data_IF_301739442438
#
_entry.id   IF_301739442438
#
_cell.length_a   1.000
_cell.length_b   1.000
_cell.length_c   1.000
_cell.angle_alpha   90.00
_cell.angle_beta   90.00
_cell.angle_gamma   90.00
#
_symmetry.space_group_name_H-M   'P 1'
#
loop_
_entity.id
_entity.type
_entity.pdbx_description
1 polymer ?
#
# COMPACT_ATOMS: atom_id res chain seq x y z
N UNK A 1 -1.28 22.38 16.50
CA UNK A 1 -1.15 22.08 15.11
C UNK A 1 -2.12 21.91 14.07
N UNK A 2 -2.83 22.68 13.30
CA UNK A 2 -4.27 22.20 12.78
C UNK A 2 -3.59 21.60 11.48
N UNK A 3 -4.15 20.54 11.37
CA UNK A 3 -4.17 19.31 10.64
C UNK A 3 -3.78 20.06 9.10
N UNK A 4 -3.41 19.88 8.35
CA UNK A 4 -3.89 20.14 6.92
C UNK A 4 -4.81 19.67 6.07
N UNK A 5 -5.16 18.12 6.77
CA UNK A 5 -5.44 16.46 6.16
C UNK A 5 -7.15 17.50 6.12
N UNK A 6 -7.79 17.01 4.96
CA UNK A 6 -9.15 17.42 4.47
C UNK A 6 -9.48 18.59 4.03
N UNK A 7 -8.86 19.92 4.40
CA UNK A 7 -8.97 20.80 3.98
C UNK A 7 -8.70 20.88 2.29
N UNK A 8 -8.54 20.00 1.76
CA UNK A 8 -9.18 20.00 0.27
C UNK A 8 -10.02 18.67 0.38
N UNK A 9 -11.50 19.24 -0.33
CA UNK A 9 -12.39 18.16 -0.15
C UNK A 9 -12.33 17.23 -1.56
N UNK A 10 -10.67 17.06 -1.58
CA UNK A 10 -10.58 16.13 -3.35
C UNK A 10 -9.57 15.29 -3.27
N UNK A 11 -8.89 15.00 -2.46
CA UNK A 11 -8.20 14.16 -1.99
C UNK A 11 -8.20 13.08 -2.34
N UNK A 12 -7.40 12.48 -3.75
CA UNK A 12 -7.71 10.96 -3.87
C UNK A 12 -6.19 10.26 -3.11
N UNK A 13 -6.34 9.71 -2.50
CA UNK A 13 -5.07 8.55 -1.75
C UNK A 13 -5.07 7.50 -2.45
N UNK A 14 -3.77 7.50 -3.45
CA UNK A 14 -3.78 6.17 -4.51
C UNK A 14 -2.33 5.64 -2.70
N UNK A 15 -2.73 4.46 -2.78
CA UNK A 15 -1.58 3.64 -1.78
C UNK A 15 -1.41 2.26 -2.01
N UNK A 16 -0.59 1.64 -1.71
CA UNK A 16 -0.03 -0.02 -1.37
C UNK A 16 -1.48 -0.14 -0.39
N UNK A 17 -1.99 -1.30 -0.90
CA UNK A 17 -3.02 -1.76 0.12
C UNK A 17 -3.31 -1.64 1.22
N UNK A 18 -4.27 -1.43 2.62
CA UNK A 18 -4.11 -1.44 3.50
C UNK A 18 -4.10 -2.32 4.64
N UNK A 19 -4.14 -3.60 4.02
CA UNK A 19 -3.23 -4.92 4.42
C UNK A 19 -1.94 -5.42 4.48
N UNK A 20 -1.17 -4.21 3.95
CA UNK A 20 0.15 -4.92 3.67
C UNK A 20 0.75 -4.28 5.09
N UNK A 21 -0.04 -3.82 6.29
CA UNK A 21 0.83 -3.69 7.71
C UNK A 21 1.59 -4.91 8.32
N UNK A 22 2.71 -4.85 8.87
CA UNK A 22 3.15 -6.07 9.41
C UNK A 22 2.59 -6.27 10.85
N UNK A 23 1.41 -7.22 10.42
CA UNK A 23 0.90 -7.84 11.66
C UNK A 23 1.64 -8.21 13.35
N UNK A 24 2.60 -8.53 13.27
CA UNK A 24 3.37 -8.54 14.30
C UNK A 24 4.16 -6.80 15.14
N UNK A 25 3.55 -5.73 14.51
CA UNK A 25 3.84 -4.63 14.68
C UNK A 25 2.05 -3.77 15.54
N UNK A 26 0.81 -3.84 15.04
CA UNK A 26 0.00 -4.06 15.72
C UNK A 26 -1.22 -4.65 15.38
N UNK A 27 -1.98 -4.78 16.09
CA UNK A 27 -3.16 -5.42 16.19
C UNK A 27 -4.07 -5.36 14.93
N UNK A 28 -4.14 -6.30 13.67
CA UNK A 28 -4.80 -5.75 12.25
C UNK A 28 -6.07 -5.00 12.37
N UNK A 29 -7.01 -5.97 13.54
CA UNK A 29 -8.68 -4.52 13.31
C UNK A 29 -7.97 -3.06 14.35
N UNK A 30 -7.16 -3.28 14.97
CA UNK A 30 -6.85 -2.09 15.85
C UNK A 30 -6.64 -0.80 14.40
N UNK A 31 -5.62 -1.25 14.15
CA UNK A 31 -4.93 -0.07 12.53
C UNK A 31 -6.15 -0.26 11.80
N UNK A 32 -6.91 -1.33 11.09
CA UNK A 32 -7.95 -1.13 10.25
C UNK A 32 -9.45 -0.66 10.91
N UNK A 33 -9.24 -0.19 12.37
CA UNK A 33 -10.35 0.92 12.23
C UNK A 33 -10.09 2.15 12.69
N UNK A 34 -8.55 2.55 12.90
CA UNK A 34 -7.78 3.37 12.92
C UNK A 34 -7.95 4.17 11.38
N UNK A 35 -7.31 3.64 10.39
CA UNK A 35 -7.39 4.00 9.11
C UNK A 35 -8.89 4.60 8.29
N UNK A 36 -9.64 3.64 8.72
CA UNK A 36 -10.59 3.90 8.30
C UNK A 36 -12.06 5.11 8.90
N UNK A 37 -11.30 5.30 10.25
CA UNK A 37 -12.09 6.55 11.09
C UNK A 37 -10.57 7.82 10.77
N UNK A 38 -9.53 7.87 10.00
CA UNK A 38 -9.10 8.53 9.35
C UNK A 38 -9.19 9.09 8.20
N UNK A 39 -9.37 8.28 7.49
CA UNK A 39 -10.06 8.65 6.06
C UNK A 39 -11.56 8.83 6.07
N UNK A 40 -12.67 8.47 6.91
CA UNK A 40 -14.24 9.13 7.12
C UNK A 40 -13.90 10.50 7.79
N UNK A 41 -12.90 10.89 8.87
CA UNK A 41 -12.55 12.09 10.00
C UNK A 41 -12.63 12.78 8.25
N UNK A 42 -11.86 12.51 7.53
CA UNK A 42 -11.19 13.79 6.56
C UNK A 42 -11.76 13.58 5.16
N UNK A 43 -12.40 13.18 4.96
CA UNK A 43 -13.43 12.74 3.85
C UNK A 43 -12.51 12.32 2.30
N UNK A 44 -11.85 11.74 2.82
CA UNK A 44 -10.25 11.31 1.64
C UNK A 44 -10.92 9.52 1.21
N UNK A 45 -11.01 10.46 -0.65
CA UNK A 45 -11.12 9.43 -1.08
C UNK A 45 -10.13 8.54 -1.64
N UNK A 46 -10.56 7.36 -1.34
CA UNK A 46 -9.50 6.07 -0.85
C UNK A 46 -9.52 4.75 -1.94
N UNK A 47 -8.64 4.69 -2.58
CA UNK A 47 -8.57 3.99 -3.93
C UNK A 47 -6.68 3.20 -3.73
N UNK A 48 -6.65 1.95 -3.36
CA UNK A 48 -5.40 1.34 -3.28
C UNK A 48 -4.71 0.13 -5.06
N UNK A 49 -3.52 0.33 -5.16
CA UNK A 49 -3.33 -0.04 -6.26
C UNK A 49 -1.83 -1.07 -5.32
N UNK A 50 -1.90 -2.31 -5.81
CA UNK A 50 -0.65 -2.93 -5.70
C UNK A 50 -0.02 -3.97 -7.19
N UNK A 51 1.07 -3.78 -7.00
CA UNK A 51 2.06 -4.59 -7.74
C UNK A 51 2.21 -6.01 -7.47
N UNK A 52 2.03 -6.23 -5.95
CA UNK A 52 2.38 -7.52 -5.24
C UNK A 52 1.70 -8.14 -4.76
N UNK A 53 0.93 -9.26 -4.49
CA UNK A 53 0.06 -9.69 -3.29
C UNK A 53 0.78 -10.79 -3.11
N UNK A 54 0.00 -11.25 -2.03
CA UNK A 54 -0.12 -12.40 -0.91
C UNK A 54 -1.27 -13.81 -0.97
N UNK A 55 -2.33 -12.94 -1.56
CA UNK A 55 -3.35 -13.06 -1.79
C UNK A 55 -2.95 -14.55 -2.60
N UNK A 56 -3.45 -16.15 -2.15
CA UNK A 56 -3.68 -17.09 -2.62
C UNK A 56 -5.02 -17.38 -2.96
N UNK A 57 -5.48 -18.09 -4.17
CA UNK A 57 -6.90 -18.94 -4.44
C UNK A 57 -7.22 -20.26 -3.30
N UNK A 58 -8.26 -20.95 -3.51
CA UNK A 58 -8.13 -21.97 -2.87
C UNK A 58 -7.21 -22.98 -3.08
N UNK A 59 -6.60 -22.95 -4.11
CA UNK A 59 -5.93 -23.78 -4.39
C UNK A 59 -4.20 -23.66 -4.03
N UNK A 60 -4.05 -22.39 -3.43
CA UNK A 60 -2.86 -21.81 -2.52
C UNK A 60 -1.97 -21.03 -3.73
N UNK A 61 -2.46 -21.00 -5.51
CA UNK A 61 -1.89 -20.18 -5.81
C UNK A 61 -1.75 -18.88 -5.80
N UNK A 62 -0.77 -17.74 -5.72
CA UNK A 62 -0.95 -16.52 -5.69
C UNK A 62 -1.78 -16.03 -7.22
N UNK A 63 -2.75 -15.36 -6.55
CA UNK A 63 -4.39 -14.78 -7.30
C UNK A 63 -3.18 -13.90 -8.45
N UNK A 64 -2.53 -12.92 -8.44
CA UNK A 64 -1.81 -12.05 -9.01
C UNK A 64 -1.22 -12.45 -10.30
N UNK A 65 -0.18 -13.38 -10.20
CA UNK A 65 0.45 -14.17 -10.87
C UNK A 65 -0.61 -14.95 -12.28
N UNK A 66 -1.57 -15.95 -11.20
CA UNK A 66 -2.44 -16.16 -12.23
C UNK A 66 -3.19 -15.48 -13.08
N UNK A 67 -4.04 -14.58 -12.11
CA UNK A 67 -4.76 -13.56 -13.21
C UNK A 67 -4.05 -12.53 -14.63
N UNK A 68 -2.71 -12.53 -14.57
CA UNK A 68 -2.04 -12.08 -15.51
C UNK A 68 -2.03 -13.10 -16.91
N UNK A 69 -1.81 -13.95 -16.68
CA UNK A 69 -2.32 -14.77 -18.09
C UNK A 69 -3.78 -14.76 -18.59
N UNK A 70 -4.84 -14.44 -17.80
CA UNK A 70 -5.91 -14.93 -18.10
C UNK A 70 -6.46 -13.34 -18.21
N UNK A 71 -6.67 -12.34 -18.22
CA UNK A 71 -7.01 -10.94 -18.44
C UNK A 71 -5.73 -10.67 -19.55
N UNK A 72 -7.22 -10.42 -21.00
CA UNK A 72 -6.34 -10.38 -21.88
C UNK A 72 -6.72 -8.92 -22.26
N UNK A 73 -7.72 -7.94 -22.14
CA UNK A 73 -8.36 -6.76 -22.43
C UNK A 73 -8.30 -5.74 -21.08
N UNK A 74 -8.25 -4.76 -22.00
CA UNK A 74 -8.41 -3.28 -21.41
C UNK A 74 -9.73 -2.45 -21.07
N UNK A 75 -9.83 -2.00 -19.90
CA UNK A 75 -10.28 -2.47 -18.53
C UNK A 75 -10.75 -3.28 -17.93
N UNK A 76 -10.39 -4.79 -18.06
CA UNK A 76 -11.10 -5.72 -17.25
C UNK A 76 -10.81 -5.94 -15.69
N UNK A 77 -12.03 -5.85 -15.01
CA UNK A 77 -11.93 -6.02 -13.46
C UNK A 77 -12.48 -7.29 -13.26
N UNK A 78 -12.06 -8.14 -12.58
CA UNK A 78 -12.39 -8.94 -12.11
C UNK A 78 -12.74 -9.17 -10.52
N UNK A 79 -13.76 -8.91 -10.21
CA UNK A 79 -14.16 -9.35 -8.61
C UNK A 79 -13.56 -10.02 -7.56
N UNK A 80 -13.31 -9.90 -6.58
CA UNK A 80 -12.74 -11.17 -5.49
C UNK A 80 -13.52 -11.17 -4.37
N UNK A 81 -14.60 -11.84 -4.48
CA UNK A 81 -15.70 -11.34 -3.21
C UNK A 81 -15.25 -11.87 -1.97
N UNK A 82 -14.69 -13.69 -2.10
CA UNK A 82 -14.14 -14.05 -1.10
C UNK A 82 -13.49 -13.37 -0.24
N UNK A 83 -12.54 -12.28 -1.21
CA UNK A 83 -11.78 -11.75 0.22
C UNK A 83 -11.98 -10.51 0.72
N UNK A 84 -13.18 -9.85 0.17
CA UNK A 84 -14.03 -8.86 0.47
C UNK A 84 -14.75 -9.10 1.79
N UNK A 85 -15.13 -10.75 2.44
CA UNK A 85 -15.68 -10.89 3.52
C UNK A 85 -14.75 -10.77 4.98
N UNK A 86 -13.43 -10.69 4.83
CA UNK A 86 -12.25 -10.53 5.82
C UNK A 86 -11.68 -9.01 5.86
N UNK A 87 -12.62 -8.44 4.67
CA UNK A 87 -11.56 -6.75 4.85
C UNK A 87 -13.12 -6.10 4.50
N UNK A 88 -12.74 -5.19 4.67
CA UNK A 88 -13.89 -3.98 4.93
C UNK A 88 -13.83 -3.19 3.72
N UNK A 89 -13.42 -3.90 2.56
CA UNK A 89 -12.91 -3.56 1.28
C UNK A 89 -13.57 -3.74 0.62
N UNK A 90 -13.80 -3.67 -1.23
CA UNK A 90 -13.86 -4.84 -2.30
C UNK A 90 -12.67 -4.39 -2.54
N UNK A 91 -12.26 -6.22 -3.19
CA UNK A 91 -10.73 -6.33 -3.75
C UNK A 91 -11.02 -6.58 -5.26
N UNK A 92 -10.28 -6.35 -6.24
CA UNK A 92 -10.46 -6.38 -8.01
C UNK A 92 -8.85 -6.93 -7.82
N UNK A 93 -9.04 -7.81 -9.41
CA UNK A 93 -7.55 -8.01 -10.42
C UNK A 93 -8.34 -6.67 -11.30
N UNK A 94 -7.18 -6.10 -11.46
CA UNK A 94 -7.51 -5.10 -12.74
C UNK A 94 -6.00 -4.76 -13.67
N UNK A 95 -6.35 -4.69 -14.91
CA UNK A 95 -5.32 -3.68 -16.23
C UNK A 95 -6.10 -3.52 -16.26
N UNK A 96 -4.88 -2.01 -16.50
CA UNK A 96 -5.73 -0.76 -16.80
C UNK A 96 -5.08 -0.49 -18.28
N UNK A 97 -4.11 -1.17 -18.95
CA UNK A 97 -3.50 -1.09 -20.47
C UNK A 97 -3.60 -2.57 -20.88
N UNK A 98 -3.74 -2.77 -22.55
CA UNK A 98 -3.72 -4.07 -22.54
C UNK A 98 -1.55 -4.21 -22.31
N UNK A 99 -1.51 -5.82 -22.68
CA UNK A 99 -0.37 -6.14 -22.62
C UNK A 99 0.67 -5.58 -20.56
N UNK A 100 -0.49 -4.72 -20.21
CA UNK A 100 0.17 -4.04 -18.55
C UNK A 100 0.39 -5.25 -17.72
N UNK A 101 1.86 -5.47 -16.95
CA UNK A 101 1.15 -6.30 -15.89
C UNK A 101 -0.40 -5.78 -15.10
N UNK A 102 -1.29 -7.10 -14.45
CA UNK A 102 -2.39 -6.84 -13.70
C UNK A 102 -1.84 -6.56 -12.01
N UNK A 103 -3.03 -5.92 -11.85
CA UNK A 103 -2.66 -4.98 -10.46
C UNK A 103 -3.94 -5.31 -9.40
N UNK A 104 -3.84 -5.69 -8.31
CA UNK A 104 -4.42 -5.31 -6.95
C UNK A 104 -5.58 -4.48 -6.90
N UNK A 105 -6.17 -4.44 -7.27
CA UNK A 105 -7.36 -2.61 -6.66
C UNK A 105 -8.16 -3.00 -5.79
N UNK A 106 -7.92 -2.04 -4.60
CA UNK A 106 -8.92 -2.19 -3.11
C UNK A 106 -9.73 -1.02 -3.21
N UNK A 107 -11.28 -0.45 -2.89
CA UNK A 107 -11.53 0.35 -2.33
C UNK A 107 -12.54 0.03 -0.99
N UNK A 108 -13.00 1.61 -0.06
CA UNK A 108 -13.82 1.07 0.73
C UNK A 108 -14.93 0.46 0.39
N UNK A 109 -15.09 -0.07 1.60
CA UNK A 109 -17.06 -1.42 1.47
C UNK A 109 -17.97 -0.08 1.21
N UNK A 110 -17.70 1.29 1.75
CA UNK A 110 -18.36 2.69 1.11
C UNK A 110 -19.04 3.02 -0.31
N UNK A 111 -17.65 2.05 -1.27
CA UNK A 111 -18.07 2.41 -2.41
C UNK A 111 -18.56 1.13 -2.90
N UNK A 112 -18.87 1.04 -4.41
CA UNK A 112 -19.35 -0.26 -4.88
C UNK A 112 -18.37 -0.67 -6.19
N UNK A 113 -18.51 -1.69 -7.10
CA UNK A 113 -18.23 -1.49 -8.15
C UNK A 113 -18.35 -0.68 -9.59
N UNK A 114 -19.59 0.07 -9.62
CA UNK A 114 -19.79 1.36 -10.19
C UNK A 114 -18.88 2.20 -9.92
N UNK A 115 -18.78 2.33 -8.91
CA UNK A 115 -17.26 3.55 -8.38
C UNK A 115 -16.38 3.32 -8.61
N UNK A 116 -15.86 1.98 -8.47
CA UNK A 116 -14.48 1.34 -8.92
C UNK A 116 -14.51 2.09 -10.86
N UNK A 117 -15.37 1.30 -11.01
CA UNK A 117 -15.27 1.37 -12.66
C UNK A 117 -15.17 2.87 -13.33
N UNK A 118 -15.99 3.64 -12.43
CA UNK A 118 -15.87 5.36 -12.90
C UNK A 118 -14.70 5.79 -12.94
N UNK A 119 -13.72 5.57 -11.49
CA UNK A 119 -12.39 5.89 -10.86
C UNK A 119 -11.84 5.03 -12.18
N UNK A 120 -11.85 3.96 -12.11
CA UNK A 120 -10.49 3.54 -13.41
C UNK A 120 -10.83 3.92 -14.54
N UNK A 121 -12.08 4.41 -15.18
CA UNK A 121 -12.43 5.27 -16.55
C UNK A 121 -11.02 6.73 -16.71
N UNK A 122 -11.62 7.18 -15.58
CA UNK A 122 -10.72 8.50 -15.22
C UNK A 122 -9.14 8.77 -15.16
N UNK A 123 -9.11 7.31 -14.30
CA UNK A 123 -7.20 7.16 -14.08
C UNK A 123 -6.60 6.25 -15.37
N UNK A 124 -6.60 5.71 -16.00
CA UNK A 124 -6.33 5.28 -17.35
C UNK A 124 -5.86 6.38 -17.96
N UNK A 125 -6.42 7.45 -18.34
CA UNK A 125 -5.34 8.60 -18.87
C UNK A 125 -3.87 8.88 -18.25
N UNK A 126 -4.19 8.62 -17.29
CA UNK A 126 -2.93 9.15 -16.33
C UNK A 126 -2.13 7.59 -16.04
N UNK A 127 -2.37 6.80 -16.61
CA UNK A 127 -1.33 5.45 -16.15
C UNK A 127 -0.75 4.60 -17.76
N UNK A 128 -0.43 5.91 -18.62
CA UNK A 128 0.50 5.11 -19.87
C UNK A 128 1.15 3.73 -19.81
N UNK A 129 1.73 3.35 -18.37
CA UNK A 129 2.26 1.94 -18.70
C UNK A 129 2.29 1.07 -17.48
N UNK A 130 0.61 0.85 -17.45
CA UNK A 130 -0.65 0.07 -17.06
C UNK A 130 -0.29 0.56 -15.30
N UNK A 131 0.23 1.78 -14.73
CA UNK A 131 0.42 1.99 -13.50
C UNK A 131 0.21 3.32 -13.28
N UNK A 132 -0.61 4.17 -11.97
CA UNK A 132 -0.75 5.43 -12.06
C UNK A 132 0.42 6.10 -11.74
N UNK A 133 0.50 7.52 -12.82
CA UNK A 133 1.74 7.94 -12.62
C UNK A 133 2.10 8.46 -11.33
N UNK A 134 1.02 9.46 -10.89
CA UNK A 134 1.17 9.79 -9.55
C UNK A 134 1.75 8.97 -8.53
N UNK A 135 1.55 7.62 -8.43
CA UNK A 135 2.24 6.68 -7.55
C UNK A 135 3.50 6.27 -8.18
N UNK A 136 3.93 5.94 -9.49
CA UNK A 136 5.16 6.36 -9.83
C UNK A 136 6.25 7.27 -9.48
N UNK A 137 5.63 8.58 -9.54
CA UNK A 137 6.20 9.52 -8.94
C UNK A 137 6.49 9.66 -7.40
N UNK A 138 5.32 9.45 -6.74
CA UNK A 138 5.49 9.16 -5.28
C UNK A 138 6.52 8.26 -4.59
N UNK A 139 6.88 6.89 -5.54
CA UNK A 139 7.85 6.28 -5.64
C UNK A 139 9.00 6.31 -5.66
N UNK A 140 9.13 6.95 -6.82
CA UNK A 140 10.72 7.71 -6.83
C UNK A 140 10.92 8.95 -6.15
N UNK A 141 9.97 9.21 -5.43
CA UNK A 141 10.87 10.55 -4.86
C UNK A 141 11.08 10.28 -3.75
N UNK A 142 10.56 8.97 -3.13
CA UNK A 142 10.62 8.35 -1.83
C UNK A 142 11.47 7.47 -1.75
N UNK A 143 11.96 7.11 -2.92
CA UNK A 143 13.20 6.00 -3.23
C UNK A 143 14.74 6.45 -2.69
N UNK A 144 15.16 5.80 -1.67
CA UNK A 144 16.70 6.32 -1.61
C UNK A 144 17.98 6.51 -2.88
N UNK A 145 18.36 7.17 -3.05
CA UNK A 145 19.35 7.05 -4.11
C UNK A 145 20.36 6.12 -3.64
N UNK A 146 21.29 5.10 -4.53
CA UNK A 146 22.13 4.28 -4.40
C UNK A 146 23.63 5.46 -3.70
N UNK A 147 23.79 6.49 -3.76
CA UNK A 147 25.03 7.35 -3.40
C UNK A 147 24.16 7.84 -1.78
N UNK A 148 23.19 8.04 -1.70
CA UNK A 148 22.12 8.75 -0.15
C UNK A 148 22.09 7.21 0.85
N UNK A 149 21.72 6.10 0.20
CA UNK A 149 21.76 4.73 0.90
C UNK A 149 23.50 4.57 1.40
N UNK A 150 24.41 4.88 0.55
CA UNK A 150 26.12 4.66 0.79
C UNK A 150 26.37 5.45 1.57
N UNK A 151 25.91 7.08 1.85
CA UNK A 151 25.96 7.89 2.86
C UNK A 151 25.31 7.44 4.10
N UNK A 152 24.50 7.34 4.01
CA UNK A 152 23.58 6.55 5.29
C UNK A 152 24.44 5.62 5.73
N UNK A 153 24.46 4.41 4.83
CA UNK A 153 25.28 3.26 5.57
C UNK A 153 26.36 3.38 6.15
N UNK A 154 27.34 4.26 5.76
CA UNK A 154 28.73 4.70 6.16
C UNK A 154 28.40 5.54 7.59
N UNK A 155 26.77 6.61 7.87
CA UNK A 155 27.03 6.94 9.13
C UNK A 155 26.56 6.14 10.22
N UNK A 156 25.64 5.04 9.87
CA UNK A 156 25.38 4.27 10.29
C UNK A 156 27.07 3.35 11.03
N UNK A 157 27.80 3.02 10.30
CA UNK A 157 28.79 1.93 10.72
C UNK A 157 29.59 3.20 11.90
N UNK A 158 29.52 4.62 11.13
CA UNK A 158 30.21 5.81 11.84
C UNK A 158 29.38 5.37 13.72
N UNK A 159 27.85 5.48 13.75
CA UNK A 159 27.43 5.86 14.63
C UNK A 159 27.68 4.46 15.61
N UNK A 160 27.58 3.19 14.87
CA UNK A 160 27.98 2.25 16.11
C UNK A 160 29.09 2.06 16.81
N UNK A 161 30.15 2.42 16.11
CA UNK A 161 31.18 3.00 16.97
C UNK A 161 31.12 4.46 17.53
N UNK A 162 30.20 4.94 17.79
CA UNK A 162 29.91 6.31 18.68
C UNK A 162 29.62 5.75 20.03
N UNK A 163 30.31 6.09 21.07
CA UNK A 163 30.57 5.62 22.01
C UNK A 163 29.06 6.20 22.54
N UNK A 164 28.39 7.00 22.60
CA UNK A 164 27.54 7.81 23.44
C UNK A 164 26.10 6.82 22.84
N UNK A 165 26.01 6.11 21.35
CA UNK A 165 25.10 5.84 20.77
C UNK A 165 25.27 4.32 21.25
N UNK A 166 26.44 3.86 21.20
CA UNK A 166 26.61 2.36 22.01
C UNK A 166 26.31 2.37 23.42
N UNK A 167 26.19 3.03 24.36
CA UNK A 167 25.69 3.25 25.29
C UNK A 167 24.40 3.64 25.54
N UNK A 168 23.84 4.42 24.73
CA UNK A 168 22.10 4.25 24.76
C UNK A 168 21.47 2.93 24.42
N UNK A 169 22.10 2.52 23.38
CA UNK A 169 21.62 1.10 22.23
C UNK A 169 21.82 -0.29 23.91
N UNK A 170 22.65 -0.10 24.43
CA UNK A 170 23.08 -1.07 25.67
C UNK A 170 21.87 -0.69 26.48
N UNK A 171 21.77 0.53 27.06
CA UNK A 171 20.62 0.86 28.15
C UNK A 171 19.09 0.68 27.53
N UNK A 172 18.83 0.28 26.35
CA UNK A 172 17.90 0.02 25.57
C UNK A 172 17.57 -1.51 25.29
N UNK A 173 18.81 -1.74 24.87
CA UNK A 173 18.62 -3.60 24.83
C UNK A 173 18.20 -4.26 26.22
N UNK A 174 18.54 -3.80 27.26
CA UNK A 174 18.22 -4.09 28.51
C UNK A 174 16.71 -4.29 29.24
N UNK A 175 15.95 -2.90 28.53
CA UNK A 175 14.77 -2.77 28.43
C UNK A 175 13.71 -3.62 27.78
N UNK A 176 14.20 -4.73 26.71
CA UNK A 176 13.57 -5.39 25.88
C UNK A 176 13.95 -6.54 26.14
N UNK A 177 15.13 -7.29 26.01
CA UNK A 177 15.50 -8.49 26.47
C UNK A 177 16.18 -7.76 27.51
N UNK A 178 15.41 -8.44 28.60
CA UNK A 178 15.94 -8.80 30.35
C UNK A 178 17.17 -9.55 30.56
N UNK A 179 18.48 -9.14 31.17
CA UNK A 179 19.89 -9.91 30.64
C UNK A 179 19.30 -10.77 31.73
N UNK A 180 19.76 -12.16 31.59
CA UNK A 180 19.28 -13.71 32.50
C UNK A 180 20.18 -13.38 33.18
#
# INVERSE_FOLDING_TARGET
DESNWGKNKKVVFLGDGIHMFRQHIFPPESFIKFFYNFIQTYDINYFSFSKTSRLRDAQGNFILLYWDDKIKTNPYIVELPELSKYTKSWTYIVRLIEDSASLRFDIPDYYDTTDAKTFLKRLIPFSPYGYPLSLTGAHEASTMLPVEQHNFEAQFVTLQHDPKTQRFMQVRRHKVIPPK
#
